data_IF_752432172597
#
_entry.id   IF_752432172597
#
_cell.length_a   1.000
_cell.length_b   1.000
_cell.length_c   1.000
_cell.angle_alpha   90.00
_cell.angle_beta   90.00
_cell.angle_gamma   90.00
#
_symmetry.space_group_name_H-M   'P 1'
#
loop_
_entity.id
_entity.type
_entity.pdbx_description
1 polymer ?
#
# COMPACT_ATOMS: atom_id res chain seq x y z
N UNK A 1 -18.55 -13.62 -34.66
CA UNK A 1 -17.09 -12.62 -34.53
C UNK A 1 -17.20 -11.32 -34.75
N UNK A 2 -17.06 -10.30 -34.32
CA UNK A 2 -16.75 -8.68 -34.21
C UNK A 2 -15.75 -8.46 -36.15
N UNK A 3 -14.58 -8.92 -35.55
CA UNK A 3 -13.87 -8.49 -36.57
C UNK A 3 -14.11 -9.09 -37.83
N UNK A 4 -15.04 -10.29 -38.23
CA UNK A 4 -16.09 -10.75 -39.59
C UNK A 4 -16.94 -9.61 -39.79
N UNK A 5 -17.62 -8.90 -39.12
CA UNK A 5 -18.29 -7.86 -39.57
C UNK A 5 -18.29 -6.83 -40.55
N UNK A 6 -18.81 -6.41 -41.37
CA UNK A 6 -18.78 -4.73 -41.83
C UNK A 6 -18.68 -3.52 -41.19
N UNK A 7 -18.15 -2.92 -41.43
CA UNK A 7 -17.49 -1.96 -40.48
C UNK A 7 -19.19 -1.20 -40.48
N UNK A 8 -20.28 -1.00 -41.38
CA UNK A 8 -21.47 -0.68 -41.16
C UNK A 8 -22.41 -1.55 -40.17
N UNK A 9 -22.08 -2.75 -40.04
CA UNK A 9 -22.69 -3.41 -38.59
C UNK A 9 -21.92 -3.57 -37.10
N UNK A 10 -21.26 -2.66 -37.35
CA UNK A 10 -20.52 -2.73 -36.27
C UNK A 10 -18.80 -3.25 -36.53
N UNK A 11 -18.39 -3.57 -37.81
CA UNK A 11 -17.09 -4.64 -37.15
C UNK A 11 -16.26 -3.64 -37.14
N UNK A 12 -15.30 -4.36 -36.62
CA UNK A 12 -13.82 -3.76 -35.83
C UNK A 12 -12.93 -4.77 -35.49
N UNK A 13 -11.75 -4.20 -35.43
CA UNK A 13 -10.67 -5.12 -34.73
C UNK A 13 -10.86 -5.73 -33.52
N UNK A 14 -10.44 -6.60 -32.66
CA UNK A 14 -10.53 -7.11 -31.48
C UNK A 14 -8.79 -7.32 -31.18
N UNK A 15 -8.51 -6.89 -30.31
CA UNK A 15 -7.12 -6.96 -28.91
C UNK A 15 -7.56 -7.95 -27.97
N UNK A 16 -6.76 -9.44 -28.25
CA UNK A 16 -6.76 -9.89 -26.81
C UNK A 16 -5.69 -9.47 -26.31
N UNK A 17 -5.40 -9.67 -25.14
CA UNK A 17 -4.97 -9.26 -23.68
C UNK A 17 -4.48 -10.69 -22.79
N UNK A 18 -3.78 -11.46 -22.58
CA UNK A 18 -3.53 -12.53 -21.57
C UNK A 18 -2.04 -12.62 -20.82
N UNK A 19 -2.48 -12.99 -19.32
CA UNK A 19 -1.32 -12.70 -18.47
C UNK A 19 0.04 -13.52 -18.95
N UNK A 20 -0.44 -14.30 -19.70
CA UNK A 20 1.22 -15.55 -20.19
C UNK A 20 0.50 -15.36 -22.41
N UNK A 21 1.73 -15.90 -22.81
CA UNK A 21 1.85 -16.41 -23.99
C UNK A 21 1.14 -17.15 -24.74
N UNK A 22 0.63 -18.52 -23.92
CA UNK A 22 0.54 -19.52 -24.51
C UNK A 22 -1.12 -19.34 -24.40
N UNK A 23 -1.65 -18.41 -23.99
CA UNK A 23 -3.09 -18.17 -23.70
C UNK A 23 -3.39 -17.53 -24.91
N UNK A 24 -2.72 -16.40 -25.39
CA UNK A 24 -2.28 -15.42 -26.52
C UNK A 24 -2.80 -16.76 -27.65
N UNK A 25 -1.63 -18.48 -27.38
CA UNK A 25 -1.96 -18.90 -28.94
C UNK A 25 -3.32 -19.93 -28.84
N UNK A 26 -4.43 -20.02 -27.40
CA UNK A 26 -5.14 -20.78 -27.21
C UNK A 26 -6.53 -20.14 -27.83
N UNK A 27 -6.93 -18.80 -27.35
CA UNK A 27 -7.36 -17.67 -27.85
C UNK A 27 -7.68 -17.61 -29.20
N UNK A 28 -6.77 -17.31 -29.72
CA UNK A 28 -6.33 -17.80 -31.52
C UNK A 28 -6.77 -18.86 -32.19
N UNK A 29 -6.33 -20.06 -31.60
CA UNK A 29 -6.79 -20.93 -32.10
C UNK A 29 -8.56 -21.51 -31.97
N UNK A 30 -8.73 -20.62 -31.10
CA UNK A 30 -10.65 -20.69 -30.27
C UNK A 30 -11.30 -20.18 -31.31
N UNK A 31 -10.54 -18.53 -31.47
CA UNK A 31 -11.08 -18.12 -32.85
C UNK A 31 -11.06 -18.07 -34.07
N UNK A 32 -9.81 -19.30 -34.60
CA UNK A 32 -9.94 -19.73 -35.83
C UNK A 32 -11.09 -20.91 -35.89
N UNK A 33 -11.29 -21.71 -34.62
CA UNK A 33 -12.15 -22.82 -35.26
C UNK A 33 -13.26 -22.31 -35.39
N UNK A 34 -13.59 -21.10 -34.80
CA UNK A 34 -15.22 -20.29 -34.89
C UNK A 34 -15.14 -19.92 -36.03
N UNK A 35 -14.19 -18.67 -36.48
CA UNK A 35 -14.05 -18.84 -37.71
C UNK A 35 -14.48 -19.47 -39.21
N UNK A 36 -13.99 -20.40 -39.24
CA UNK A 36 -14.44 -21.45 -39.88
C UNK A 36 -15.71 -22.13 -39.56
N UNK A 37 -15.69 -22.78 -38.63
CA UNK A 37 -17.64 -23.44 -38.26
C UNK A 37 -18.59 -22.45 -39.04
N UNK A 38 -18.56 -21.16 -38.89
CA UNK A 38 -19.36 -20.12 -39.36
C UNK A 38 -18.90 -20.08 -40.81
N UNK A 39 -18.74 -20.12 -41.41
CA UNK A 39 -18.25 -20.38 -42.84
C UNK A 39 -17.54 -18.75 -43.00
N UNK A 40 -17.07 -17.82 -42.37
CA UNK A 40 -16.25 -16.51 -42.48
C UNK A 40 -15.49 -16.21 -43.33
N UNK A 41 -14.95 -17.03 -44.45
CA UNK A 41 -13.86 -17.53 -45.53
C UNK A 41 -12.49 -16.77 -44.42
N UNK A 42 -12.49 -16.81 -43.09
CA UNK A 42 -11.41 -16.64 -42.72
C UNK A 42 -9.97 -17.26 -43.77
N UNK A 43 -9.24 -16.79 -44.22
CA UNK A 43 -7.84 -16.85 -44.54
C UNK A 43 -7.29 -17.10 -43.24
N UNK A 44 -7.96 -18.06 -42.04
CA UNK A 44 -7.06 -18.35 -40.56
C UNK A 44 -5.70 -19.06 -41.14
N UNK A 45 -4.75 -17.99 -42.18
CA UNK A 45 -3.14 -18.58 -41.60
C UNK A 45 -2.78 -17.68 -40.50
N UNK A 46 -2.83 -18.94 -39.61
CA UNK A 46 -2.03 -18.25 -38.29
C UNK A 46 -0.70 -17.55 -38.54
N UNK A 47 -0.67 -15.97 -38.60
CA UNK A 47 0.47 -15.87 -38.62
C UNK A 47 1.15 -15.34 -37.60
N UNK A 48 2.48 -16.09 -37.56
CA UNK A 48 2.98 -15.77 -36.99
C UNK A 48 4.30 -14.52 -37.26
N UNK A 49 4.58 -13.54 -37.11
CA UNK A 49 4.81 -12.19 -37.58
C UNK A 49 5.91 -11.86 -36.31
N UNK A 50 7.05 -11.87 -36.66
CA UNK A 50 8.13 -11.36 -35.48
C UNK A 50 8.02 -9.55 -35.86
N UNK A 51 7.57 -9.10 -35.31
CA UNK A 51 8.03 -7.77 -35.38
C UNK A 51 9.62 -7.20 -34.49
N UNK A 52 10.08 -6.40 -35.19
CA UNK A 52 11.79 -6.04 -34.63
C UNK A 52 10.99 -4.74 -33.79
N UNK A 53 11.18 -4.33 -32.76
CA UNK A 53 11.52 -3.77 -31.79
C UNK A 53 12.42 -3.27 -31.93
N UNK A 54 12.50 -1.15 -32.54
CA UNK A 54 13.38 -0.90 -32.67
C UNK A 54 14.26 -0.25 -31.15
N UNK A 55 13.49 0.26 -30.22
CA UNK A 55 13.74 0.68 -29.00
C UNK A 55 14.71 -0.54 -27.82
N UNK A 56 14.28 -1.51 -28.53
CA UNK A 56 14.59 -2.75 -27.35
C UNK A 56 15.70 -3.85 -28.18
N UNK A 57 15.36 -3.74 -29.03
CA UNK A 57 16.11 -4.82 -29.57
C UNK A 57 15.85 -6.25 -29.54
N UNK A 58 14.46 -6.54 -29.60
CA UNK A 58 13.44 -7.59 -29.66
C UNK A 58 12.52 -8.10 -30.30
N UNK A 59 12.54 -9.04 -30.40
CA UNK A 59 11.48 -9.83 -31.15
C UNK A 59 10.13 -9.95 -30.80
N UNK A 60 9.17 -8.99 -30.87
CA UNK A 60 7.91 -9.47 -30.55
C UNK A 60 7.23 -10.72 -31.40
N UNK A 61 6.67 -11.70 -30.54
CA UNK A 61 5.51 -12.76 -31.36
C UNK A 61 4.08 -12.03 -31.17
N UNK A 62 3.44 -11.83 -31.88
CA UNK A 62 2.05 -11.85 -32.52
C UNK A 62 1.58 -12.49 -33.09
N UNK A 63 0.31 -13.85 -32.40
CA UNK A 63 -0.78 -14.01 -33.21
C UNK A 63 -1.88 -13.18 -33.79
N UNK A 64 -2.65 -13.33 -34.79
CA UNK A 64 -3.42 -13.07 -35.94
C UNK A 64 -4.20 -13.67 -36.90
N UNK A 65 -5.09 -13.13 -36.58
CA UNK A 65 -6.31 -13.94 -37.29
C UNK A 65 -7.20 -12.33 -38.48
N UNK A 66 -7.16 -12.51 -39.47
CA UNK A 66 -7.18 -11.40 -40.43
C UNK A 66 -8.44 -12.03 -41.29
N UNK A 67 -9.41 -11.10 -41.19
CA UNK A 67 -10.98 -11.38 -42.00
C UNK A 67 -10.58 -10.19 -43.09
N UNK A 68 -10.51 -10.56 -44.48
CA UNK A 68 -10.71 -9.50 -45.57
C UNK A 68 -11.23 -9.09 -45.99
N UNK A 69 -12.60 -9.76 -46.15
CA UNK A 69 -14.10 -9.08 -46.44
C UNK A 69 -14.48 -8.06 -45.44
N UNK A 70 -14.13 -7.99 -44.64
CA UNK A 70 -14.34 -7.34 -43.36
C UNK A 70 -13.28 -6.08 -43.53
N UNK A 71 -11.79 -6.30 -43.78
CA UNK A 71 -10.77 -5.26 -43.51
C UNK A 71 -10.27 -5.48 -42.20
N UNK A 72 -10.96 -6.72 -41.02
CA UNK A 72 -10.30 -6.16 -39.78
C UNK A 72 -9.15 -7.24 -39.23
N UNK A 73 -8.90 -7.21 -37.81
CA UNK A 73 -8.01 -8.51 -37.91
C UNK A 73 -8.61 -8.68 -35.85
N UNK A 74 -8.51 -9.91 -35.98
CA UNK A 74 -8.28 -10.48 -34.37
C UNK A 74 -6.67 -10.55 -34.15
N UNK A 75 -6.03 -10.19 -32.87
CA UNK A 75 -4.73 -10.23 -32.48
C UNK A 75 -4.67 -9.56 -31.40
N UNK A 76 -3.71 -11.35 -31.13
CA UNK A 76 -3.36 -11.28 -29.37
C UNK A 76 -1.80 -10.43 -29.18
N UNK A 77 -1.93 -9.74 -28.35
CA UNK A 77 -0.89 -8.70 -27.79
C UNK A 77 -0.34 -9.20 -26.36
N UNK A 78 0.86 -9.26 -26.13
CA UNK A 78 1.68 -8.67 -24.89
C UNK A 78 0.57 -7.86 -23.73
N UNK A 79 0.34 -8.21 -22.76
CA UNK A 79 -0.12 -7.32 -21.38
C UNK A 79 1.11 -6.09 -21.16
N UNK A 80 1.84 -5.58 -22.09
CA UNK A 80 2.69 -4.42 -21.75
C UNK A 80 1.56 -3.60 -22.30
N UNK A 81 1.20 -2.05 -21.35
CA UNK A 81 -0.01 -1.19 -21.65
C UNK A 81 0.53 -0.37 -23.00
N UNK A 82 2.32 -0.21 -23.73
CA UNK A 82 2.66 0.65 -24.67
C UNK A 82 2.11 -0.17 -25.93
N UNK A 83 1.34 -1.50 -26.08
CA UNK A 83 1.15 -2.14 -26.87
C UNK A 83 -0.37 -1.92 -27.63
N UNK A 84 -1.03 -1.39 -26.44
CA UNK A 84 -2.40 -0.93 -26.75
C UNK A 84 -2.44 0.89 -27.64
N UNK A 85 -1.61 0.74 -27.05
CA UNK A 85 -1.25 3.07 -27.65
C UNK A 85 -1.47 2.96 -28.94
N UNK A 86 -1.95 4.03 -29.58
CA UNK A 86 -2.46 4.27 -30.98
C UNK A 86 -3.08 3.29 -31.62
N UNK A 87 -3.64 2.28 -31.04
CA UNK A 87 -4.64 1.23 -31.90
C UNK A 87 -5.92 1.39 -31.98
N UNK A 88 -7.08 1.07 -32.82
CA UNK A 88 -8.03 1.02 -32.76
C UNK A 88 -8.76 0.21 -32.69
N UNK A 89 -10.17 -0.49 -31.89
CA UNK A 89 -10.54 -1.94 -31.50
C UNK A 89 -10.97 -2.10 -30.28
N UNK A 90 -12.13 -3.58 -30.04
CA UNK A 90 -12.32 -3.85 -29.14
C UNK A 90 -11.06 -4.31 -28.88
N UNK A 91 -11.12 -4.50 -26.77
CA UNK A 91 -9.83 -4.99 -26.40
C UNK A 91 -10.81 -5.85 -25.39
N UNK A 92 -10.33 -7.00 -25.40
CA UNK A 92 -10.49 -8.34 -24.15
C UNK A 92 -9.22 -8.76 -23.31
N UNK A 93 -9.26 -7.99 -22.01
CA UNK A 93 -8.57 -8.48 -21.25
C UNK A 93 -8.45 -9.77 -20.78
N UNK A 94 -7.80 -10.55 -20.31
CA UNK A 94 -8.32 -12.06 -19.99
C UNK A 94 -7.14 -12.45 -18.44
N UNK A 95 -7.96 -13.54 -17.38
CA UNK A 95 -7.02 -13.40 -16.55
C UNK A 95 -6.76 -11.91 -15.80
N UNK A 96 -7.89 -10.92 -15.73
CA UNK A 96 -7.02 -9.39 -15.17
C UNK A 96 -6.68 -9.19 -14.10
N UNK A 97 -7.29 -10.19 -13.05
CA UNK A 97 -7.00 -9.92 -11.98
C UNK A 97 -5.68 -10.83 -11.34
N UNK A 98 -4.83 -10.92 -12.54
CA UNK A 98 -3.43 -11.54 -12.44
C UNK A 98 -2.31 -10.76 -13.58
N UNK A 99 -2.66 -9.84 -13.82
CA UNK A 99 -2.26 -8.89 -14.39
C UNK A 99 -0.99 -8.26 -13.46
N UNK A 100 -0.03 -8.06 -13.18
CA UNK A 100 0.95 -7.43 -12.65
C UNK A 100 0.43 -5.52 -12.67
N UNK A 101 0.45 -5.17 -13.75
CA UNK A 101 0.38 -3.95 -14.21
C UNK A 101 -1.32 -3.45 -14.70
N UNK A 102 -2.07 -4.31 -14.05
CA UNK A 102 -3.72 -4.22 -14.27
C UNK A 102 -3.81 -2.52 -14.79
N UNK A 103 -3.86 -1.60 -13.99
CA UNK A 103 -4.24 -0.32 -13.72
C UNK A 103 -3.62 0.34 -14.93
N UNK A 104 -2.17 0.31 -15.17
CA UNK A 104 -2.13 1.00 -16.27
C UNK A 104 -2.40 0.52 -18.03
N UNK A 105 -2.65 -1.22 -17.85
CA UNK A 105 -3.37 -1.43 -18.98
C UNK A 105 -4.74 -1.08 -19.35
N UNK A 106 -5.53 -1.24 -18.04
CA UNK A 106 -6.64 -0.68 -18.40
C UNK A 106 -6.91 0.93 -18.91
N UNK A 107 -6.08 1.59 -18.31
CA UNK A 107 -5.60 3.24 -18.70
C UNK A 107 -5.53 3.02 -20.26
N UNK A 108 -4.76 2.66 -21.14
CA UNK A 108 -4.45 1.88 -22.02
C UNK A 108 -5.87 1.65 -22.98
N UNK A 109 -6.36 0.57 -22.23
CA UNK A 109 -7.48 -0.44 -23.38
C UNK A 109 -8.91 1.26 -23.16
N UNK A 110 -8.66 1.47 -22.06
CA UNK A 110 -10.06 2.51 -21.85
C UNK A 110 -9.44 3.72 -22.92
N UNK A 111 -8.50 4.82 -22.98
CA UNK A 111 -8.63 5.15 -24.28
C UNK A 111 -9.04 4.83 -25.83
N UNK A 112 -9.36 3.84 -26.18
CA UNK A 112 -9.72 3.14 -27.13
C UNK A 112 -11.25 3.23 -27.34
N UNK A 113 -11.98 3.46 -26.02
CA UNK A 113 -13.28 3.60 -25.92
C UNK A 113 -13.81 4.74 -26.48
N UNK A 114 -12.83 5.52 -26.53
CA UNK A 114 -13.34 7.13 -27.44
C UNK A 114 -13.94 6.79 -28.49
N UNK A 115 -13.80 5.85 -29.27
CA UNK A 115 -14.20 5.69 -31.00
C UNK A 115 -15.17 4.62 -31.04
N UNK A 116 -15.94 4.54 -29.91
CA UNK A 116 -17.03 3.31 -29.66
C UNK A 116 -16.99 2.30 -29.35
N UNK A 117 -15.42 1.89 -29.05
CA UNK A 117 -14.89 0.57 -28.46
C UNK A 117 -15.37 -0.12 -27.50
N UNK A 118 -15.31 -1.74 -27.35
CA UNK A 118 -15.70 -1.99 -26.23
C UNK A 118 -14.02 -2.58 -25.36
N UNK A 119 -14.23 -2.64 -24.25
CA UNK A 119 -13.43 -3.31 -23.24
C UNK A 119 -14.37 -4.08 -22.14
N UNK A 120 -13.26 -5.56 -22.63
CA UNK A 120 -14.14 -6.60 -21.67
C UNK A 120 -12.69 -6.97 -21.07
N UNK A 121 -13.23 -7.03 -19.69
CA UNK A 121 -12.31 -7.63 -18.73
C UNK A 121 -12.83 -8.31 -18.12
N UNK A 122 -12.44 -10.26 -18.05
CA UNK A 122 -12.38 -11.29 -17.81
C UNK A 122 -11.55 -11.95 -16.84
N UNK A 123 -11.76 -12.52 -15.48
CA UNK A 123 -11.04 -12.85 -14.84
C UNK A 123 -11.79 -14.09 -13.68
N UNK A 124 -11.32 -14.93 -13.38
CA UNK A 124 -11.54 -15.32 -11.60
C UNK A 124 -11.16 -14.31 -10.83
N UNK A 125 -11.43 -14.23 -9.59
CA UNK A 125 -11.22 -13.57 -8.38
C UNK A 125 -10.02 -13.95 -7.77
N UNK A 126 -9.42 -13.07 -7.66
CA UNK A 126 -8.14 -13.02 -6.64
C UNK A 126 -8.15 -11.97 -5.30
N UNK A 127 -8.82 -12.45 -4.51
CA UNK A 127 -9.13 -11.67 -2.96
C UNK A 127 -9.80 -10.38 -3.41
N UNK A 128 -10.17 -9.65 -2.51
CA UNK A 128 -11.22 -9.01 -2.36
C UNK A 128 -10.53 -7.21 -2.28
N UNK A 129 -9.18 -7.30 -2.25
CA UNK A 129 -8.73 -5.95 -2.35
C UNK A 129 -8.10 -5.89 -4.27
N UNK A 130 -8.11 -7.06 -4.90
CA UNK A 130 -7.51 -7.17 -6.05
C UNK A 130 -8.30 -5.80 -6.73
N UNK A 131 -7.93 -5.18 -7.84
CA UNK A 131 -8.36 -4.22 -8.02
C UNK A 131 -9.41 -4.69 -9.60
N UNK A 132 -9.37 -5.88 -9.69
CA UNK A 132 -10.09 -6.12 -10.61
C UNK A 132 -11.50 -6.25 -9.45
N UNK A 133 -11.73 -7.14 -8.32
CA UNK A 133 -12.78 -6.82 -7.87
C UNK A 133 -13.48 -5.64 -7.61
N UNK A 134 -12.49 -4.46 -7.40
CA UNK A 134 -13.02 -2.90 -7.03
C UNK A 134 -13.53 -2.69 -8.47
N UNK A 135 -13.14 -2.72 -9.49
CA UNK A 135 -13.85 -1.84 -10.61
C UNK A 135 -15.59 -3.10 -10.48
N UNK A 136 -15.51 -4.30 -9.92
CA UNK A 136 -16.87 -5.01 -10.07
C UNK A 136 -17.79 -4.44 -9.01
N UNK A 137 -17.23 -3.98 -7.75
CA UNK A 137 -17.99 -3.23 -6.66
C UNK A 137 -18.40 -1.80 -7.26
N UNK A 138 -17.43 -1.14 -7.99
CA UNK A 138 -17.50 0.16 -8.47
C UNK A 138 -19.05 0.42 -9.23
N UNK A 139 -19.02 -0.70 -10.46
CA UNK A 139 -20.51 -0.96 -10.84
C UNK A 139 -21.47 -1.15 -10.58
N UNK A 140 -21.04 -1.96 -9.70
CA UNK A 140 -22.75 -2.27 -8.74
C UNK A 140 -22.92 -1.34 -8.21
N UNK A 141 -22.30 -0.51 -7.46
CA UNK A 141 -22.89 1.06 -7.07
C UNK A 141 -22.83 2.17 -7.89
N UNK A 142 -22.90 1.93 -9.09
CA UNK A 142 -23.16 2.85 -9.92
C UNK A 142 -22.28 3.65 -10.19
N UNK A 143 -21.06 3.49 -9.39
CA UNK A 143 -19.65 4.75 -10.02
C UNK A 143 -19.51 4.68 -11.39
N UNK A 144 -19.87 3.20 -11.77
CA UNK A 144 -19.15 2.92 -13.18
C UNK A 144 -20.04 2.19 -13.87
N UNK A 145 -20.45 2.83 -15.46
CA UNK A 145 -21.59 2.48 -15.94
C UNK A 145 -20.68 1.03 -17.02
N UNK A 146 -20.89 0.25 -16.06
CA UNK A 146 -20.27 -1.50 -16.83
C UNK A 146 -21.24 -2.17 -16.53
N UNK A 147 -21.59 -3.47 -17.58
CA UNK A 147 -21.80 -4.42 -16.96
C UNK A 147 -21.33 -5.30 -16.45
N UNK A 148 -22.23 -6.10 -15.69
CA UNK A 148 -21.46 -6.97 -14.48
C UNK A 148 -21.93 -8.17 -15.00
N UNK A 149 -20.71 -9.03 -15.62
CA UNK A 149 -21.80 -10.42 -15.87
C UNK A 149 -20.81 -11.85 -15.07
N UNK A 150 -21.39 -12.36 -14.09
CA UNK A 150 -21.15 -13.57 -13.19
C UNK A 150 -21.48 -14.93 -13.89
N UNK A 151 -20.44 -15.87 -13.99
CA UNK A 151 -20.75 -17.05 -14.49
C UNK A 151 -20.14 -17.92 -13.73
N UNK A 152 -20.68 -18.73 -12.69
CA UNK A 152 -19.83 -20.06 -11.82
C UNK A 152 -19.46 -21.18 -12.63
N UNK A 153 -19.30 -21.73 -11.97
CA UNK A 153 -18.99 -23.48 -12.57
C UNK A 153 -20.00 -23.73 -12.78
N UNK A 154 -21.05 -24.08 -11.48
CA UNK A 154 -22.19 -24.57 -11.27
C UNK A 154 -23.36 -23.55 -12.25
N UNK A 155 -23.13 -22.55 -12.67
CA UNK A 155 -24.09 -21.88 -13.82
C UNK A 155 -23.27 -22.62 -15.31
N UNK A 156 -22.08 -22.82 -15.25
CA UNK A 156 -21.41 -23.46 -16.81
C UNK A 156 -21.75 -25.31 -16.75
N UNK A 157 -22.04 -25.66 -15.49
CA UNK A 157 -22.34 -27.18 -15.74
C UNK A 157 -23.59 -26.74 -15.98
N UNK A 158 -25.08 -26.49 -15.24
CA UNK A 158 -26.39 -26.38 -16.00
C UNK A 158 -26.37 -26.21 -17.45
N UNK A 159 -25.26 -25.39 -17.81
CA UNK A 159 -25.52 -24.83 -19.18
C UNK A 159 -24.82 -26.48 -20.67
N UNK A 160 -24.13 -27.40 -19.76
CA UNK A 160 -23.80 -28.31 -19.94
C UNK A 160 -22.15 -28.82 -20.37
N UNK A 161 -21.57 -27.75 -19.62
CA UNK A 161 -20.26 -28.00 -19.56
C UNK A 161 -19.50 -29.85 -19.48
N UNK A 162 -19.69 -29.92 -18.37
CA UNK A 162 -19.47 -31.49 -18.49
C UNK A 162 -20.10 -32.14 -19.35
N UNK A 163 -21.56 -32.14 -19.84
CA UNK A 163 -21.90 -33.16 -20.88
C UNK A 163 -20.48 -32.69 -22.22
N UNK A 164 -20.42 -31.53 -22.68
CA UNK A 164 -19.39 -31.31 -23.45
C UNK A 164 -17.87 -32.06 -23.22
N UNK A 165 -17.32 -32.17 -22.10
CA UNK A 165 -15.74 -32.84 -21.38
C UNK A 165 -16.52 -33.87 -21.58
N UNK A 166 -17.81 -34.92 -21.36
CA UNK A 166 -17.96 -36.28 -21.92
C UNK A 166 -17.87 -36.37 -22.89
N UNK A 167 -18.20 -35.68 -24.11
CA UNK A 167 -18.43 -35.79 -25.07
C UNK A 167 -16.94 -35.82 -26.11
N UNK A 168 -15.87 -34.68 -25.45
CA UNK A 168 -14.98 -34.84 -26.01
C UNK A 168 -13.84 -35.65 -25.75
N UNK A 169 -14.11 -36.46 -24.42
CA UNK A 169 -13.01 -37.12 -23.60
C UNK A 169 -13.71 -38.38 -23.82
N UNK A 170 -14.43 -38.53 -24.84
CA UNK A 170 -15.31 -40.30 -25.24
C UNK A 170 -16.03 -40.63 -23.55
N UNK A 171 -16.21 -40.29 -22.75
CA UNK A 171 -16.88 -40.60 -21.36
C UNK A 171 -18.39 -40.42 -21.73
N UNK A 172 -18.87 -41.62 -20.69
CA UNK A 172 -20.59 -41.67 -20.63
C UNK A 172 -20.77 -40.82 -19.91
N UNK A 173 -22.21 -39.61 -20.16
CA UNK A 173 -22.77 -38.80 -19.23
C UNK A 173 -23.77 -39.42 -18.30
N UNK A 174 -23.33 -39.22 -17.00
CA UNK A 174 -24.61 -39.32 -16.33
C UNK A 174 -24.86 -37.93 -15.10
N UNK A 175 -25.53 -37.82 -14.44
CA UNK A 175 -26.00 -36.99 -13.62
C UNK A 175 -25.06 -37.21 -12.38
N UNK A 176 -25.27 -38.33 -11.83
CA UNK A 176 -24.26 -38.85 -10.40
C UNK A 176 -22.71 -39.09 -10.79
N UNK A 177 -22.54 -38.69 -12.12
CA UNK A 177 -21.03 -38.72 -12.47
C UNK A 177 -20.58 -36.94 -12.84
N UNK A 178 -21.35 -36.22 -13.01
CA UNK A 178 -21.46 -34.85 -13.15
C UNK A 178 -21.49 -34.24 -11.99
N UNK A 179 -22.18 -34.64 -10.64
CA UNK A 179 -22.27 -34.21 -9.18
C UNK A 179 -20.99 -34.65 -8.78
N UNK A 180 -20.57 -36.26 -9.12
CA UNK A 180 -19.11 -36.49 -8.49
C UNK A 180 -18.02 -35.44 -9.17
N UNK A 181 -18.01 -35.44 -10.36
CA UNK A 181 -16.88 -34.62 -10.95
C UNK A 181 -16.89 -33.32 -10.41
N UNK A 182 -18.14 -32.38 -10.07
CA UNK A 182 -18.00 -30.90 -9.07
C UNK A 182 -17.69 -31.37 -8.00
N UNK A 183 -18.36 -32.04 -6.83
CA UNK A 183 -17.66 -32.34 -5.92
C UNK A 183 -16.56 -32.92 -5.71
N UNK A 184 -15.97 -33.26 -6.35
CA UNK A 184 -13.88 -33.49 -6.70
C UNK A 184 -13.32 -32.53 -6.91
N UNK A 185 -13.80 -31.63 -7.69
CA UNK A 185 -12.97 -30.10 -7.80
C UNK A 185 -13.66 -29.24 -6.55
N UNK A 186 -14.22 -29.28 -6.37
CA UNK A 186 -14.23 -28.92 -4.72
C UNK A 186 -13.26 -29.35 -3.54
N UNK A 187 -13.56 -30.60 -3.41
CA UNK A 187 -12.73 -31.45 -2.95
C UNK A 187 -11.52 -31.34 -2.70
N UNK A 188 -10.86 -31.18 -3.70
CA UNK A 188 -9.23 -31.66 -3.62
C UNK A 188 -8.46 -30.10 -4.32
N UNK A 189 -9.47 -28.78 -4.16
CA UNK A 189 -9.35 -27.15 -4.08
C UNK A 189 -8.14 -27.10 -2.09
N UNK A 190 -7.12 -26.46 -2.70
CA UNK A 190 -6.51 -26.39 -1.19
C UNK A 190 -7.50 -26.42 0.08
N UNK A 191 -8.55 -25.55 -0.62
CA UNK A 191 -9.22 -25.00 0.61
C UNK A 191 -10.96 -24.46 0.20
N UNK A 192 -11.77 -24.41 1.22
CA UNK A 192 -12.99 -23.96 0.45
C UNK A 192 -13.08 -22.88 -0.43
N UNK A 193 -12.51 -21.27 0.74
CA UNK A 193 -12.60 -20.27 0.25
C UNK A 193 -11.33 -20.38 -1.12
N UNK A 194 -10.50 -21.08 -1.49
CA UNK A 194 -9.82 -21.37 -3.11
C UNK A 194 -10.96 -22.03 -4.00
N UNK A 195 -11.69 -22.92 -3.39
CA UNK A 195 -12.90 -23.55 -4.29
C UNK A 195 -13.86 -22.68 -4.55
N UNK A 196 -13.90 -21.74 -3.89
CA UNK A 196 -15.38 -20.45 -3.83
C UNK A 196 -14.60 -19.86 -4.80
N UNK A 197 -13.21 -19.13 -4.35
CA UNK A 197 -13.23 -18.10 -5.87
C UNK A 197 -12.74 -18.69 -7.02
N UNK A 198 -12.14 -19.72 -6.94
CA UNK A 198 -12.00 -20.38 -8.49
C UNK A 198 -12.97 -20.70 -9.06
N UNK A 199 -14.11 -21.51 -8.50
CA UNK A 199 -15.02 -22.01 -9.65
C UNK A 199 -17.01 -21.67 -8.47
N UNK A 200 -16.72 -20.59 -7.66
CA UNK A 200 -18.11 -20.06 -7.09
C UNK A 200 -17.82 -18.48 -7.64
N UNK A 201 -16.82 -18.26 -8.04
CA UNK A 201 -16.64 -16.56 -8.57
C UNK A 201 -17.11 -15.74 -7.20
N UNK A 202 -16.27 -16.41 -6.30
CA UNK A 202 -16.58 -15.14 -4.61
C UNK A 202 -14.91 -14.91 -4.41
N UNK A 203 -14.95 -13.84 -4.66
CA UNK A 203 -13.26 -12.98 -3.71
C UNK A 203 -13.00 -13.65 -2.26
N UNK A 204 -11.81 -14.27 -2.17
CA UNK A 204 -11.58 -14.43 -0.79
C UNK A 204 -11.81 -13.36 -0.06
N UNK A 205 -12.31 -13.51 0.69
CA UNK A 205 -12.33 -12.17 1.92
C UNK A 205 -10.51 -12.27 1.98
N UNK A 206 -10.07 -11.17 2.27
CA UNK A 206 -8.65 -10.74 2.12
C UNK A 206 -7.96 -11.68 3.40
N UNK A 207 -7.13 -12.55 3.17
CA UNK A 207 -6.13 -13.64 4.03
C UNK A 207 -5.71 -12.39 4.65
N UNK A 208 -5.96 -11.37 5.71
CA UNK A 208 -4.66 -11.07 6.71
C UNK A 208 -5.29 -9.48 6.25
N UNK A 209 -5.78 -8.08 5.75
CA UNK A 209 -6.00 -7.13 6.01
C UNK A 209 -6.95 -6.89 7.43
N UNK A 210 -5.79 -6.53 8.28
CA UNK A 210 -6.73 -6.23 10.07
C UNK A 210 -7.28 -5.19 10.11
N UNK A 211 -6.92 -4.24 9.56
CA UNK A 211 -7.36 -2.55 8.92
C UNK A 211 -8.02 -2.84 7.39
N UNK A 212 -9.42 -2.34 7.68
CA UNK A 212 -9.92 -2.32 6.57
C UNK A 212 -9.28 -1.05 5.89
N UNK A 213 -9.66 -1.08 4.24
CA UNK A 213 -9.39 0.49 3.68
C UNK A 213 -10.46 1.28 4.19
N UNK A 214 -11.58 0.78 4.04
CA UNK A 214 -12.36 1.98 3.99
C UNK A 214 -12.51 2.74 5.79
N UNK A 215 -12.00 1.37 6.78
CA UNK A 215 -11.62 2.21 8.67
C UNK A 215 -10.35 3.50 8.06
N UNK A 216 -9.08 2.89 7.54
CA UNK A 216 -7.77 3.46 7.17
C UNK A 216 -8.28 4.93 6.40
N UNK A 217 -9.43 4.93 5.46
CA UNK A 217 -9.56 6.13 4.89
C UNK A 217 -10.70 6.84 5.27
N UNK A 218 -11.44 6.90 6.17
CA UNK A 218 -12.53 7.61 6.89
C UNK A 218 -11.56 8.02 7.69
N UNK A 219 -10.80 7.57 8.86
CA UNK A 219 -9.42 8.29 9.53
C UNK A 219 -8.72 8.95 8.79
N UNK A 220 -8.60 8.91 7.89
CA UNK A 220 -7.56 10.42 6.92
C UNK A 220 -8.28 11.55 6.96
N UNK A 221 -7.63 12.60 7.15
CA UNK A 221 -8.30 14.41 7.12
C UNK A 221 -7.95 14.77 6.02
N UNK A 222 -9.65 14.76 5.42
CA UNK A 222 -9.50 15.23 3.79
C UNK A 222 -9.23 16.79 3.49
N UNK A 223 -8.69 17.11 4.35
CA UNK A 223 -8.12 18.58 3.74
C UNK A 223 -6.73 18.47 3.52
N UNK A 224 -6.12 17.12 3.86
CA UNK A 224 -4.80 17.12 4.02
C UNK A 224 -4.01 17.88 4.48
N UNK A 225 -3.53 18.10 5.96
CA UNK A 225 -3.35 19.64 7.07
C UNK A 225 -2.35 18.67 7.69
N UNK A 226 -2.43 17.24 7.92
CA UNK A 226 -1.31 16.94 8.88
C UNK A 226 -0.25 16.21 7.63
N UNK A 227 0.93 17.06 7.64
CA UNK A 227 2.58 16.98 7.05
C UNK A 227 3.18 15.68 7.37
N UNK A 228 3.31 14.96 6.19
CA UNK A 228 4.75 14.18 6.46
C UNK A 228 5.78 14.85 5.75
N UNK A 229 7.09 15.00 6.74
CA UNK A 229 8.52 15.34 6.42
C UNK A 229 9.35 14.08 6.47
N UNK A 230 9.73 14.02 5.31
CA UNK A 230 10.80 13.23 5.02
C UNK A 230 12.72 13.46 5.20
N UNK A 231 13.10 13.31 5.84
CA UNK A 231 14.74 13.61 5.53
C UNK A 231 15.57 12.42 5.28
N UNK A 232 15.94 12.53 4.38
CA UNK A 232 17.10 11.26 3.75
C UNK A 232 18.77 11.86 3.37
N UNK A 233 19.14 11.50 4.30
CA UNK A 233 20.64 11.48 4.37
C UNK A 233 21.26 10.86 3.13
N UNK A 234 22.07 11.95 2.66
CA UNK A 234 23.35 11.48 1.52
C UNK A 234 24.04 10.41 1.74
N UNK A 235 24.11 9.71 0.50
CA UNK A 235 24.87 8.15 0.52
C UNK A 235 26.45 9.02 1.60
N UNK A 236 27.29 9.61 1.46
CA UNK A 236 28.33 9.79 2.22
C UNK A 236 27.94 10.86 3.69
N UNK A 237 27.11 11.17 3.57
CA UNK A 237 26.41 11.56 5.41
C UNK A 237 27.64 11.03 6.62
N UNK A 238 28.00 9.69 6.23
CA UNK A 238 28.82 9.11 7.15
C UNK A 238 30.10 9.65 7.58
N UNK A 239 30.55 10.42 6.18
CA UNK A 239 31.90 10.77 5.97
C UNK A 239 31.78 12.34 6.36
N UNK A 240 31.12 13.35 6.74
CA UNK A 240 30.87 13.90 6.97
C UNK A 240 31.50 14.09 9.14
N UNK A 241 31.85 15.44 9.26
CA UNK A 241 32.46 15.60 10.79
C UNK A 241 31.13 15.80 11.17
N UNK A 242 30.95 15.03 12.66
CA UNK A 242 30.19 14.95 13.56
C UNK A 242 29.28 16.78 13.45
N UNK A 243 30.00 17.78 13.57
CA UNK A 243 29.59 18.89 13.35
C UNK A 243 29.01 19.24 12.22
N UNK A 244 29.46 18.86 11.15
CA UNK A 244 28.85 19.18 9.85
C UNK A 244 27.27 18.75 9.97
N UNK A 245 27.16 16.86 10.42
CA UNK A 245 25.83 16.36 10.69
C UNK A 245 24.68 17.19 11.48
N UNK A 246 25.67 17.33 12.51
CA UNK A 246 24.98 18.11 13.35
C UNK A 246 23.95 19.59 12.74
N UNK A 247 24.83 20.40 12.07
CA UNK A 247 24.07 21.73 11.69
C UNK A 247 23.62 21.25 10.38
N UNK A 248 23.46 20.33 10.07
CA UNK A 248 22.68 19.63 8.66
C UNK A 248 21.30 19.20 9.33
N UNK A 249 21.44 18.76 10.15
CA UNK A 249 20.15 18.42 11.03
C UNK A 249 19.18 19.32 11.74
N UNK A 250 20.57 19.94 12.71
CA UNK A 250 19.69 21.20 12.78
C UNK A 250 18.99 22.11 12.37
N UNK A 251 19.32 22.68 11.36
CA UNK A 251 18.87 23.23 10.30
C UNK A 251 17.65 23.33 9.79
N UNK A 252 17.27 21.65 9.56
CA UNK A 252 16.56 21.00 9.35
C UNK A 252 15.14 20.71 9.99
N UNK A 253 15.91 20.83 10.98
CA UNK A 253 14.90 20.64 12.69
C UNK A 253 14.09 22.48 12.51
N UNK A 254 15.10 22.80 12.57
CA UNK A 254 14.56 24.91 12.37
C UNK A 254 13.70 25.05 11.76
N UNK A 255 13.81 24.61 10.28
CA UNK A 255 13.01 25.52 9.13
C UNK A 255 11.97 24.23 8.72
N UNK A 256 11.73 22.66 9.37
CA UNK A 256 10.80 21.97 9.21
C UNK A 256 10.19 21.50 10.27
N UNK A 257 10.38 21.37 11.56
CA UNK A 257 9.89 21.03 12.88
C UNK A 257 9.63 22.00 13.09
N UNK A 258 10.22 23.52 13.37
CA UNK A 258 10.09 24.26 14.60
C UNK A 258 8.69 25.02 14.55
N UNK A 259 8.14 25.42 12.88
CA UNK A 259 6.84 25.78 12.95
C UNK A 259 5.47 24.69 13.53
N UNK A 260 6.00 23.83 13.13
CA UNK A 260 5.12 22.54 13.62
C UNK A 260 5.14 22.17 14.99
N UNK A 261 6.15 22.36 15.82
CA UNK A 261 6.05 22.28 17.21
C UNK A 261 5.54 23.50 17.71
N UNK A 262 5.92 24.99 17.32
CA UNK A 262 5.17 25.82 17.97
C UNK A 262 3.93 25.91 17.62
N UNK A 263 3.45 25.59 16.48
CA UNK A 263 1.85 25.61 16.39
C UNK A 263 0.87 24.43 17.01
N UNK A 264 1.36 23.89 18.16
CA UNK A 264 0.90 23.12 19.03
C UNK A 264 0.20 23.60 19.77
N UNK A 265 -1.09 22.87 20.12
CA UNK A 265 -1.88 23.45 20.96
C UNK A 265 -1.32 22.77 22.52
N UNK A 266 -1.49 24.25 23.55
CA UNK A 266 -0.86 23.63 24.68
C UNK A 266 -1.77 23.22 25.61
N UNK A 267 -3.61 22.83 25.09
CA UNK A 267 -4.54 22.76 25.93
C UNK A 267 -4.09 20.86 25.86
N UNK A 268 -3.51 20.49 24.52
CA UNK A 268 -4.27 19.06 24.10
C UNK A 268 -2.70 18.42 25.04
N UNK A 269 -2.95 16.89 25.78
CA UNK A 269 -1.58 15.93 25.93
C UNK A 269 -1.22 15.96 24.75
N UNK A 270 0.11 15.15 24.52
CA UNK A 270 0.75 15.28 23.09
C UNK A 270 1.67 13.50 23.73
N UNK A 271 1.87 12.94 22.84
CA UNK A 271 2.56 11.32 22.84
C UNK A 271 2.96 11.28 21.65
N UNK A 272 4.26 10.37 21.94
CA UNK A 272 5.00 9.70 20.43
C UNK A 272 5.18 8.56 20.43
N UNK A 273 4.87 7.80 19.19
CA UNK A 273 5.07 6.52 18.92
C UNK A 273 6.70 6.77 17.93
N UNK A 274 7.51 5.52 18.20
CA UNK A 274 8.41 5.28 17.20
C UNK A 274 8.55 4.20 17.07
N UNK A 275 9.16 3.89 15.52
CA UNK A 275 9.77 2.40 15.07
C UNK A 275 10.93 2.89 14.49
N UNK A 276 12.11 1.76 14.78
CA UNK A 276 13.21 2.11 14.28
C UNK A 276 13.78 1.45 12.97
N UNK A 277 14.76 2.24 12.09
CA UNK A 277 15.33 1.47 11.58
C UNK A 277 16.99 2.00 10.87
N UNK A 278 17.85 1.89 10.80
CA UNK A 278 19.26 2.17 10.43
C UNK A 278 18.98 2.11 8.86
N UNK A 279 18.84 0.99 8.20
CA UNK A 279 19.73 0.07 7.02
C UNK A 279 17.86 -0.65 6.19
N UNK A 280 18.03 -0.32 5.00
CA UNK A 280 16.42 -0.60 4.71
C UNK A 280 15.67 0.11 4.68
N UNK A 281 14.87 0.04 5.79
CA UNK A 281 13.51 0.89 6.05
C UNK A 281 13.76 1.91 6.79
N UNK A 282 12.51 2.56 7.23
CA UNK A 282 12.59 3.85 7.32
C UNK A 282 12.20 3.72 9.36
N UNK A 283 13.05 4.94 9.89
CA UNK A 283 12.58 5.34 11.08
C UNK A 283 11.35 6.31 11.52
N UNK A 284 10.35 6.03 11.61
CA UNK A 284 9.01 6.54 12.12
C UNK A 284 9.16 7.34 13.20
N UNK A 285 8.69 8.58 13.10
CA UNK A 285 8.19 9.68 14.56
C UNK A 285 6.62 10.17 14.11
N UNK A 286 6.18 9.52 15.40
CA UNK A 286 4.15 9.72 14.75
C UNK A 286 3.73 10.53 16.56
N UNK A 287 4.16 11.60 16.44
CA UNK A 287 3.32 12.72 17.57
C UNK A 287 1.87 12.58 17.50
N UNK A 288 1.42 12.22 18.24
CA UNK A 288 -0.30 12.43 18.52
C UNK A 288 -0.62 13.85 19.05
N UNK A 289 -1.43 14.09 19.26
CA UNK A 289 -2.28 15.24 19.99
C UNK A 289 -3.23 14.63 20.44
N UNK A 290 -3.74 14.72 21.54
CA UNK A 290 -4.99 13.98 22.58
C UNK A 290 -5.69 15.07 22.77
N UNK A 291 -6.99 15.67 22.37
CA UNK A 291 -7.53 16.74 22.49
C UNK A 291 -8.66 16.31 24.21
N UNK A 292 -9.24 17.84 24.50
CA UNK A 292 -10.02 17.64 25.36
C UNK A 292 -11.39 16.58 25.38
N UNK A 293 -12.08 16.49 23.83
CA UNK A 293 -12.75 15.10 24.16
C UNK A 293 -12.06 14.13 23.78
N UNK A 294 -10.77 13.77 23.77
CA UNK A 294 -10.26 12.53 24.13
C UNK A 294 -9.79 11.47 22.50
N UNK A 295 -9.97 12.58 21.52
CA UNK A 295 -9.48 12.24 20.07
C UNK A 295 -8.07 12.57 20.04
N UNK A 296 -7.86 11.56 18.95
CA UNK A 296 -6.55 11.26 18.80
C UNK A 296 -6.02 12.43 17.64
N UNK A 297 -4.65 12.77 17.75
CA UNK A 297 -4.57 13.38 16.22
C UNK A 297 -3.12 13.50 16.01
N UNK A 298 -2.79 13.01 14.90
CA UNK A 298 -1.38 12.71 14.02
C UNK A 298 -0.96 14.21 14.15
N UNK A 299 -0.09 15.21 14.63
CA UNK A 299 0.37 15.81 14.62
C UNK A 299 0.91 16.60 12.86
N UNK A 300 1.68 15.38 13.02
CA UNK A 300 3.23 15.13 12.04
C UNK A 300 3.52 14.23 11.92
N UNK A 301 4.33 13.73 10.67
CA UNK A 301 5.15 12.29 10.43
C UNK A 301 6.53 12.64 10.53
N UNK A 302 7.64 12.55 10.61
CA UNK A 302 8.71 12.25 10.41
C UNK A 302 9.25 10.79 9.70
N UNK A 303 9.95 10.63 9.21
CA UNK A 303 9.84 9.65 7.81
C UNK A 303 11.43 9.95 7.88
N UNK A 304 12.84 8.86 8.31
CA UNK A 304 13.58 8.92 8.18
C UNK A 304 14.49 7.99 7.20
N UNK A 305 15.52 8.43 6.15
CA UNK A 305 16.12 7.51 5.90
C UNK A 305 18.06 7.55 5.71
N UNK A 306 18.43 6.63 5.84
CA UNK A 306 19.84 6.42 5.76
C UNK A 306 20.37 7.33 7.26
N UNK A 307 19.83 7.93 7.86
CA UNK A 307 20.78 8.64 9.04
C UNK A 307 21.18 8.22 9.75
N UNK A 308 22.09 8.33 10.65
CA UNK A 308 23.15 7.71 11.18
C UNK A 308 22.43 7.91 13.21
N UNK A 309 22.69 7.15 13.60
CA UNK A 309 22.22 7.07 15.22
C UNK A 309 22.04 8.40 16.18
N UNK A 310 23.17 8.85 15.71
CA UNK A 310 23.44 10.41 16.42
C UNK A 310 22.56 11.54 16.13
N UNK A 311 22.19 11.12 14.60
CA UNK A 311 21.23 12.53 14.10
C UNK A 311 19.53 11.67 14.48
N UNK A 312 19.22 10.81 13.80
CA UNK A 312 18.19 10.09 14.36
C UNK A 312 17.96 10.55 16.02
N UNK A 313 19.12 10.52 17.09
CA UNK A 313 18.56 11.09 18.35
C UNK A 313 18.43 12.63 18.39
N UNK A 314 19.24 13.35 17.54
CA UNK A 314 19.06 14.44 17.75
C UNK A 314 17.80 15.25 17.63
N UNK A 315 17.17 14.42 16.33
CA UNK A 315 15.81 14.73 15.79
C UNK A 315 14.61 14.47 16.65
N UNK A 316 14.84 13.23 17.06
CA UNK A 316 13.84 12.85 18.57
C UNK A 316 14.03 13.80 20.05
N UNK A 317 15.04 14.35 20.03
CA UNK A 317 15.36 14.88 21.04
C UNK A 317 14.64 16.32 20.88
N UNK A 318 14.87 16.83 19.96
CA UNK A 318 14.45 18.18 19.55
C UNK A 318 12.55 18.29 19.87
N UNK A 319 11.67 17.24 18.74
CA UNK A 319 10.93 17.11 18.92
C UNK A 319 10.06 17.17 20.59
N UNK A 320 11.24 16.24 21.36
CA UNK A 320 9.97 15.42 22.87
C UNK A 320 10.40 17.02 23.52
N UNK A 321 11.57 17.45 23.26
CA UNK A 321 11.57 18.76 24.24
C UNK A 321 10.34 19.90 23.77
N UNK A 322 9.95 19.79 22.96
CA UNK A 322 9.07 21.21 22.24
C UNK A 322 7.62 20.60 22.21
N UNK A 323 7.41 19.06 22.91
CA UNK A 323 5.86 18.60 22.92
C UNK A 323 4.92 19.69 23.86
N UNK A 324 4.11 20.68 24.01
CA UNK A 324 3.04 20.68 24.79
C UNK A 324 2.92 20.08 26.01
N UNK A 325 2.83 19.65 26.84
CA UNK A 325 2.17 18.71 28.02
C UNK A 325 2.27 17.01 27.03
N UNK A 326 3.95 17.26 27.18
CA UNK A 326 3.64 15.49 27.13
C UNK A 326 3.89 14.81 27.67
N UNK A 327 3.06 13.42 28.02
CA UNK A 327 2.24 12.89 28.54
C UNK A 327 3.61 10.69 28.77
N UNK A 328 3.60 11.13 27.26
CA UNK A 328 4.97 9.53 26.98
C UNK A 328 4.97 9.29 25.53
N UNK A 329 6.30 8.41 25.80
CA UNK A 329 6.63 8.22 24.82
C UNK A 329 6.96 6.57 24.39
N UNK A 330 6.53 5.84 23.49
CA UNK A 330 6.73 4.63 23.16
C UNK A 330 7.73 4.03 22.07
N UNK A 331 8.94 3.58 21.83
CA UNK A 331 10.00 3.41 21.18
C UNK A 331 9.74 2.09 20.85
N UNK A 332 10.39 1.52 19.70
CA UNK A 332 10.72 0.20 19.17
C UNK A 332 12.36 0.18 19.78
N UNK A 333 12.27 -0.57 20.96
CA UNK A 333 13.40 -1.27 21.40
C UNK A 333 14.32 -2.73 20.75
N UNK A 334 13.67 -3.13 20.27
CA UNK A 334 13.86 -4.32 19.81
C UNK A 334 15.49 -4.43 18.77
N UNK A 335 15.97 -5.22 18.75
CA UNK A 335 17.73 -4.57 18.72
C UNK A 335 18.63 -3.73 18.55
N UNK A 336 18.82 -2.49 17.28
CA UNK A 336 19.16 -1.64 17.54
C UNK A 336 18.92 -0.33 18.14
N UNK A 337 17.03 -0.29 18.01
CA UNK A 337 16.19 1.16 18.62
C UNK A 337 16.63 1.45 20.00
N UNK A 338 17.02 0.29 20.70
CA UNK A 338 17.23 0.43 22.17
C UNK A 338 18.63 1.39 22.13
N UNK A 339 18.98 1.82 21.04
CA UNK A 339 19.52 3.20 21.61
C UNK A 339 18.99 4.10 21.66
N UNK A 340 17.89 4.93 21.00
CA UNK A 340 17.08 5.87 21.30
C UNK A 340 16.41 5.82 22.55
N UNK A 341 15.79 4.52 22.31
CA UNK A 341 15.03 3.94 23.44
C UNK A 341 15.59 4.94 24.70
N UNK A 342 16.48 4.42 25.10
CA UNK A 342 17.48 4.43 26.23
C UNK A 342 18.04 5.75 26.21
N UNK A 343 18.60 6.66 25.14
CA UNK A 343 18.55 7.93 25.60
C UNK A 343 17.53 8.68 25.68
N UNK A 344 16.34 8.61 25.20
CA UNK A 344 15.05 9.47 25.49
C UNK A 344 15.08 8.97 26.98
N UNK A 345 14.98 7.71 27.65
CA UNK A 345 14.39 7.26 28.96
C UNK A 345 15.49 7.68 29.87
N UNK A 346 16.94 7.98 29.91
CA UNK A 346 17.94 8.90 30.79
C UNK A 346 17.32 10.16 30.62
N UNK A 347 16.53 11.01 30.20
CA UNK A 347 16.12 12.04 30.12
C UNK A 347 15.03 12.51 31.05
N UNK A 348 14.16 11.51 30.18
CA UNK A 348 12.47 11.55 31.00
C UNK A 348 12.23 10.50 31.86
N UNK A 349 13.07 9.93 31.99
CA UNK A 349 12.19 8.49 33.15
C UNK A 349 11.74 7.65 32.61
N UNK A 350 11.93 6.05 32.56
CA UNK A 350 10.94 5.52 32.95
C UNK A 350 9.67 5.57 32.70
N UNK A 351 8.97 6.35 33.63
CA UNK A 351 7.18 7.02 33.66
C UNK A 351 6.79 7.54 32.24
N UNK A 352 7.91 8.03 31.45
CA UNK A 352 7.33 8.69 30.39
C UNK A 352 7.87 7.86 29.41
N UNK A 353 8.96 7.12 29.01
CA UNK A 353 9.37 6.22 28.55
C UNK A 353 9.21 4.75 27.85
N UNK A 354 8.53 4.46 27.19
CA UNK A 354 8.56 3.06 27.65
C UNK A 354 9.26 2.57 26.57
N UNK A 355 10.29 1.55 26.67
CA UNK A 355 10.69 1.01 25.99
C UNK A 355 10.52 -0.22 25.14
N UNK A 356 9.92 -0.87 23.97
CA UNK A 356 8.80 -2.04 23.95
C UNK A 356 9.83 -2.97 23.39
N UNK A 357 10.08 -4.20 23.45
CA UNK A 357 10.39 -5.52 22.79
C UNK A 357 8.86 -5.69 22.14
N UNK A 358 9.22 -5.73 19.93
CA UNK A 358 8.26 -6.53 19.18
C UNK A 358 8.11 -7.55 19.49
N UNK A 359 7.03 -7.96 20.59
CA UNK A 359 6.93 -9.48 20.59
C UNK A 359 5.78 -9.65 20.45
N UNK A 360 5.13 -11.42 19.70
CA UNK A 360 3.98 -11.64 19.16
C UNK A 360 2.82 -11.29 20.64
N UNK A 361 3.01 -11.41 21.71
CA UNK A 361 2.20 -11.17 22.93
C UNK A 361 1.46 -9.31 23.20
N UNK A 362 3.44 -8.77 22.92
CA UNK A 362 2.67 -7.08 22.43
C UNK A 362 2.31 -6.69 21.26
N UNK A 363 2.01 -7.63 20.67
CA UNK A 363 1.05 -7.23 18.94
C UNK A 363 -0.25 -7.34 19.09
N UNK A 364 -0.09 -8.68 20.47
CA UNK A 364 -1.70 -9.48 20.43
C UNK A 364 -2.45 -8.44 21.44
N UNK A 365 -1.74 -7.79 22.45
CA UNK A 365 -2.57 -6.31 23.47
C UNK A 365 -2.24 -5.39 22.52
N UNK A 366 -1.69 -5.03 21.57
CA UNK A 366 -1.61 -3.65 21.27
C UNK A 366 -2.80 -3.24 20.27
N UNK A 367 -2.21 -4.41 19.21
CA UNK A 367 -3.02 -4.24 17.95
C UNK A 367 -4.39 -4.10 17.35
N UNK A 368 -5.61 -5.02 18.70
CA UNK A 368 -6.52 -4.27 18.77
C UNK A 368 -7.31 -3.43 19.58
N UNK A 369 -6.22 -2.65 20.58
CA UNK A 369 -6.66 -1.13 20.84
C UNK A 369 -6.25 -0.17 19.76
N UNK A 370 -5.21 -0.23 18.90
CA UNK A 370 -5.13 0.75 17.90
C UNK A 370 -6.14 0.25 16.73
N UNK A 371 -6.83 -1.07 16.29
CA UNK A 371 -7.96 -1.27 15.52
C UNK A 371 -8.78 -0.27 16.30
N UNK A 372 -9.43 -0.69 17.39
CA UNK A 372 -10.71 0.05 18.61
C UNK A 372 -10.60 1.67 17.93
N UNK A 373 -9.66 1.84 17.81
CA UNK A 373 -9.34 3.48 17.57
C UNK A 373 -9.89 3.76 16.49
N UNK A 374 -9.42 3.01 15.39
CA UNK A 374 -10.48 3.28 13.81
C UNK A 374 -11.88 2.92 13.90
N UNK A 375 -11.86 1.81 14.49
CA UNK A 375 -13.64 1.58 14.39
C UNK A 375 -14.43 2.55 15.29
N UNK A 376 -13.91 3.19 15.95
CA UNK A 376 -14.87 3.97 17.15
C UNK A 376 -14.04 6.04 16.14
N UNK A 377 -13.37 5.51 15.39
CA UNK A 377 -12.99 6.70 14.59
C UNK A 377 -12.68 8.07 15.21
N UNK A 378 -12.35 7.44 16.10
CA UNK A 378 -11.45 8.65 17.32
C UNK A 378 -9.71 8.69 17.23
N UNK A 379 -9.39 8.64 16.12
CA UNK A 379 -7.88 8.81 15.49
C UNK A 379 -8.55 9.37 13.87
N UNK A 380 -7.20 10.29 13.96
CA UNK A 380 -7.11 11.38 12.69
C UNK A 380 -5.55 11.24 12.18
N UNK A 381 -6.07 10.78 10.91
CA UNK A 381 -4.23 10.53 10.09
C UNK A 381 -3.75 11.15 9.04
N UNK A 382 -2.27 11.63 8.66
CA UNK A 382 -2.14 12.20 7.10
C UNK A 382 -3.13 11.69 6.27
N UNK A 383 -3.46 11.99 5.17
CA UNK A 383 -4.33 11.47 3.65
C UNK A 383 -3.10 11.60 2.63
N UNK A 384 -2.57 10.37 2.88
CA UNK A 384 -1.67 9.79 1.79
C UNK A 384 -1.78 8.78 1.54
N UNK A 385 -0.90 8.07 0.04
CA UNK A 385 -1.14 6.68 -0.77
C UNK A 385 0.01 5.33 0.64
N UNK A 386 1.30 6.10 0.59
CA UNK A 386 1.82 5.71 1.60
C UNK A 386 1.08 5.38 3.03
N UNK A 387 0.02 6.01 3.65
CA UNK A 387 -0.16 5.88 4.82
C UNK A 387 -1.16 4.64 5.25
N UNK A 388 -2.08 4.52 3.70
CA UNK A 388 -2.46 3.47 3.66
C UNK A 388 -2.40 2.30 3.41
N UNK A 389 -0.84 2.08 2.53
CA UNK A 389 -0.43 1.17 2.53
C UNK A 389 0.18 0.80 3.54
N UNK A 390 1.24 1.40 4.18
CA UNK A 390 1.76 0.66 5.96
C UNK A 390 0.86 -0.12 6.82
N UNK A 391 -0.79 0.92 6.60
CA UNK A 391 -1.63 0.45 7.41
C UNK A 391 -2.47 -1.82 7.09
N UNK A 392 -2.74 -1.24 5.77
CA UNK A 392 -2.68 -2.24 4.76
C UNK A 392 -1.60 -3.24 5.31
N UNK A 393 -0.65 -3.85 5.69
CA UNK A 393 0.32 -4.09 6.15
C UNK A 393 0.62 -5.24 7.05
N UNK A 394 -0.23 -5.00 7.69
CA UNK A 394 -1.25 -5.74 9.02
C UNK A 394 -1.71 -6.69 8.67
N UNK A 395 -0.79 -7.81 8.80
CA UNK A 395 -1.73 -9.22 8.44
C UNK A 395 -1.66 -9.69 9.79
N UNK A 396 -3.21 -10.92 10.03
CA UNK A 396 -3.34 -12.02 10.97
C UNK A 396 -2.39 -13.08 10.67
N UNK A 397 -1.44 -13.25 11.71
CA UNK A 397 -1.04 -14.38 11.25
C UNK A 397 -1.19 -15.38 12.81
N UNK A 398 -1.40 -16.70 12.40
CA UNK A 398 -1.75 -17.58 13.69
C UNK A 398 -2.43 -16.95 14.76
N UNK A 399 -3.59 -16.05 14.21
CA UNK A 399 -4.24 -15.31 15.05
C UNK A 399 -3.62 -14.12 15.82
N UNK A 400 -2.75 -13.58 15.63
CA UNK A 400 -2.01 -12.54 16.09
C UNK A 400 -1.78 -11.56 14.74
N UNK A 401 -2.63 -10.06 14.89
CA UNK A 401 -2.04 -8.97 14.30
C UNK A 401 -0.87 -8.69 14.12
N UNK A 402 -0.22 -8.57 13.35
CA UNK A 402 1.36 -8.12 13.26
C UNK A 402 1.67 -7.83 11.69
N UNK A 403 2.60 -7.27 12.00
CA UNK A 403 3.09 -6.53 10.68
C UNK A 403 3.87 -7.71 9.75
N UNK A 404 3.44 -8.05 8.46
CA UNK A 404 4.82 -9.39 7.69
C UNK A 404 5.86 -8.21 7.32
N UNK A 405 7.12 -8.52 8.40
CA UNK A 405 7.93 -8.44 7.89
C UNK A 405 8.65 -9.26 6.52
N UNK A 406 8.41 -9.99 5.83
CA UNK A 406 8.80 -10.35 4.91
C UNK A 406 10.09 -11.50 4.96
N UNK A 407 10.45 -12.49 5.16
CA UNK A 407 11.54 -13.24 5.36
C UNK A 407 11.94 -13.96 4.28
N UNK A 408 11.93 -12.84 3.44
CA UNK A 408 12.65 -12.82 1.49
C UNK A 408 13.41 -12.08 1.50
N UNK A 409 15.14 -12.46 2.19
CA UNK A 409 16.72 -11.68 1.25
C UNK A 409 15.80 -11.72 -0.25
N UNK A 410 14.88 -10.92 -1.21
CA UNK A 410 14.74 -10.37 -2.65
C UNK A 410 15.63 -9.51 -2.53
N UNK A 411 16.95 -9.46 -3.57
CA UNK A 411 17.58 -8.46 -3.67
C UNK A 411 17.22 -7.72 -4.70
N UNK A 412 16.10 -6.42 -4.41
CA UNK A 412 15.86 -5.36 -5.86
C UNK A 412 15.05 -4.58 -5.31
N UNK A 413 15.12 -3.59 -4.75
CA UNK A 413 14.22 -2.56 -4.62
C UNK A 413 14.93 -1.06 -3.53
N UNK A 414 15.63 -0.14 -3.52
CA UNK A 414 15.62 0.80 -2.81
C UNK A 414 14.22 1.61 -2.44
N UNK A 415 13.71 1.32 -1.09
CA UNK A 415 12.70 2.16 -0.37
C UNK A 415 11.64 1.17 -1.00
N UNK A 416 10.96 -0.17 -0.62
CA UNK A 416 10.00 -0.89 -0.28
C UNK A 416 9.71 -0.29 1.17
N UNK A 417 8.65 0.10 1.57
CA UNK A 417 7.94 0.15 2.71
C UNK A 417 7.38 -1.47 3.51
N UNK A 418 7.86 -1.24 4.71
CA UNK A 418 7.77 -2.33 5.35
C UNK A 418 6.69 -2.35 6.43
N UNK A 419 6.10 -1.22 6.32
CA UNK A 419 4.86 -1.18 7.31
C UNK A 419 4.97 -0.42 8.32
N UNK A 420 6.13 0.53 8.59
CA UNK A 420 6.73 0.98 9.75
C UNK A 420 6.18 2.35 10.30
N UNK A 421 5.43 2.72 9.51
CA UNK A 421 4.12 3.70 10.08
C UNK A 421 2.82 3.11 10.77
N UNK A 422 2.77 1.90 10.43
CA UNK A 422 1.61 1.18 11.77
C UNK A 422 2.42 0.78 12.92
N UNK A 423 3.61 0.58 12.83
CA UNK A 423 3.97 0.35 14.16
C UNK A 423 4.23 1.42 14.88
N UNK A 424 4.72 2.53 14.20
CA UNK A 424 4.96 3.83 15.36
C UNK A 424 3.87 4.24 15.31
N UNK A 425 2.65 4.36 14.89
CA UNK A 425 1.09 4.13 15.52
C UNK A 425 0.97 3.52 16.18
N UNK A 426 0.92 2.59 16.14
CA UNK A 426 0.14 1.64 17.50
C UNK A 426 1.16 1.86 18.51
N UNK A 427 2.37 2.26 18.56
CA UNK A 427 3.35 2.97 19.66
C UNK A 427 2.76 4.23 19.81
N UNK A 428 2.75 4.53 19.42
CA UNK A 428 1.73 6.22 19.82
C UNK A 428 0.33 5.77 20.21
N UNK A 429 -0.44 5.29 19.64
CA UNK A 429 -1.62 4.65 20.94
C UNK A 429 -1.11 3.85 21.88
N UNK A 430 -0.01 3.15 22.22
CA UNK A 430 0.72 2.57 23.32
C UNK A 430 1.01 3.65 24.61
N UNK A 431 1.68 4.51 24.21
CA UNK A 431 1.83 5.92 24.87
C UNK A 431 0.48 6.92 25.66
N UNK A 432 -0.42 6.64 24.20
CA UNK A 432 -1.36 7.39 25.11
C UNK A 432 -2.16 6.58 26.27
N UNK A 433 -1.54 5.32 26.88
CA UNK A 433 -2.33 4.68 27.50
C UNK A 433 -1.32 4.63 29.02
N UNK A 434 -0.07 5.91 28.74
CA UNK A 434 0.74 5.98 29.89
C UNK A 434 0.26 7.02 30.65
N UNK A 435 0.65 6.73 31.98
CA UNK A 435 0.18 7.80 33.20
C UNK A 435 1.49 8.77 33.55
N UNK A 436 2.26 9.55 32.28
CA UNK A 436 3.48 10.51 32.75
C UNK A 436 2.77 11.58 33.29
N UNK A 437 3.04 12.25 34.44
CA UNK A 437 3.36 13.53 34.75
C UNK A 437 3.46 14.46 33.72
N UNK A 438 2.26 15.50 34.14
CA UNK A 438 3.04 17.03 33.32
C UNK A 438 4.42 17.22 33.88
N UNK A 439 5.27 17.43 33.13
CA UNK A 439 6.40 17.97 33.66
C UNK A 439 6.09 19.40 33.73
N UNK A 440 6.09 19.84 34.90
CA UNK A 440 6.27 21.17 34.93
C UNK A 440 7.85 22.05 34.95
N UNK A 441 7.62 22.64 34.43
CA UNK A 441 9.10 23.68 33.53
C UNK A 441 10.58 23.47 34.20
N UNK A 442 10.22 23.48 35.71
CA UNK A 442 11.02 23.25 36.39
C UNK A 442 11.76 21.78 36.89
N UNK A 443 11.13 20.68 36.11
CA UNK A 443 11.17 18.94 36.12
C UNK A 443 11.90 18.15 35.65
N UNK A 444 12.38 19.31 34.47
CA UNK A 444 13.43 18.58 33.21
C UNK A 444 14.86 18.75 34.27
N UNK A 445 15.93 17.42 34.39
CA UNK A 445 17.12 17.89 35.02
C UNK A 445 17.50 18.26 33.44
N UNK A 446 17.91 19.70 33.44
CA UNK A 446 18.59 20.62 32.64
C UNK A 446 18.72 20.45 31.68
N UNK A 447 18.26 20.60 30.80
CA UNK A 447 18.27 20.84 28.99
C UNK A 447 18.63 22.11 29.04
N UNK A 448 19.44 22.25 28.06
CA UNK A 448 20.46 24.15 27.92
C UNK A 448 19.12 24.60 27.43
N UNK A 449 18.53 26.07 28.35
CA UNK A 449 17.65 26.79 27.94
C UNK A 449 17.16 27.54 26.56
N UNK A 450 16.01 27.21 26.16
CA UNK A 450 15.38 27.67 24.90
C UNK A 450 15.74 29.31 24.24
N UNK A 451 16.71 29.47 23.90
CA UNK A 451 17.02 30.67 23.24
C UNK A 451 16.11 31.17 22.49
N UNK A 452 14.73 31.91 22.88
CA UNK A 452 14.00 32.70 22.15
C UNK A 452 15.37 34.12 22.15
N UNK A 453 15.21 34.73 20.84
CA UNK A 453 16.21 35.92 20.92
C UNK A 453 15.19 37.07 20.68
N UNK A 454 14.79 37.19 21.40
CA UNK A 454 14.48 38.56 21.80
C UNK A 454 15.39 39.82 22.10
N UNK A 455 15.88 40.53 20.98
CA UNK A 455 16.69 41.82 21.02
C UNK A 455 15.97 42.81 21.70
N UNK A 456 16.13 43.19 22.95
CA UNK A 456 15.76 44.67 23.62
C UNK A 456 16.89 44.85 23.82
N UNK A 457 17.71 45.95 22.88
CA UNK A 457 19.04 46.72 23.93
C UNK A 457 18.39 47.19 25.52
N UNK A 458 18.86 47.54 26.41
CA UNK A 458 19.11 48.19 27.38
C UNK A 458 20.62 48.30 28.00
N UNK A 459 21.92 49.08 27.80
CA UNK A 459 22.58 49.31 28.56
C UNK A 459 22.05 50.21 29.90
N UNK A 460 23.03 49.22 30.97
CA UNK A 460 23.21 49.82 31.61
C UNK A 460 24.37 49.25 32.65
N UNK A 461 25.77 49.68 32.83
CA UNK A 461 26.80 49.40 33.31
C UNK A 461 27.19 49.27 35.23
N UNK A 462 27.64 48.88 35.67
CA UNK A 462 28.23 48.91 37.07
C UNK A 462 27.41 48.90 38.40
N UNK A 463 26.93 47.68 39.12
CA UNK A 463 27.86 47.86 40.26
C UNK A 463 28.88 46.89 40.92
N UNK A 464 30.08 47.24 41.31
CA UNK A 464 31.17 46.84 41.89
C UNK A 464 31.11 46.08 43.52
N UNK A 465 32.01 45.15 43.89
CA UNK A 465 32.03 44.95 45.14
C UNK A 465 31.25 43.76 45.57
N UNK A 466 32.24 42.12 45.74
CA UNK A 466 32.88 41.66 46.86
C UNK A 466 32.78 41.92 48.40
N UNK A 467 32.12 40.89 48.70
CA UNK A 467 33.18 40.43 49.72
C UNK A 467 33.01 39.18 50.21
N UNK A 468 34.47 38.88 50.57
CA UNK A 468 35.05 37.16 50.77
C UNK A 468 34.58 37.15 51.85
N UNK A 469 34.92 35.93 52.35
CA UNK A 469 35.31 35.85 53.73
C UNK A 469 34.63 35.34 54.84
N UNK A 470 35.06 34.21 55.42
CA UNK A 470 34.65 33.85 57.06
C UNK A 470 33.15 33.01 57.87
N UNK A 471 33.74 31.58 58.56
CA UNK A 471 34.43 30.93 58.93
C UNK A 471 33.37 30.18 59.58
N UNK A 472 33.41 28.47 60.20
CA UNK A 472 34.96 27.75 61.06
C UNK A 472 34.73 26.70 60.61
#
# INVERSE_FOLDING_TARGET
>A
MTAAKPRRRGGRNVFYVGSRQEMALEYIAACALFARAFNQLAKADVWEQTFWDSDKKEEILTYMIRFPNSGFKVQALSSRPSNLRGLQGDVVIDEAAFHEALDELLKAAFALTMWGARVRIISTHNGVDNLFNQYIQDAREGRKDYSVHRITLDDAIADGLYRRICYVTNQPWSPEAEKAWRDGLYRNAPNKESADEEYGCIPKKSGGAYLSRVLIEAAMTPVRDIPILRFEAPDDFESLTPQMRHGIVQDWCEQELLPLLDALSPLNKHVLGEDFARRGDLTVFVPLAITPDLRKRECFRVELRNVTYDQQRQILLFILSRLPRFTGAAFDATGNGGYLAEAARLIYGPEMIDCVNLTASWYQEWMPKLKGEFEAQNITIARHQTTLDDLLHIKVDKGIPQIDKGRTKDEGGKGRRHGDFAVALCMAVRASYMNGFVIDEDSIQALPPRHRGDGVDNDDFDDYHQFERGGW
#
